data_IF_033521431974
#
_entry.id   IF_033521431974
#
_cell.length_a   1.000
_cell.length_b   1.000
_cell.length_c   1.000
_cell.angle_alpha   90.00
_cell.angle_beta   90.00
_cell.angle_gamma   90.00
#
_symmetry.space_group_name_H-M   'P 1'
#
loop_
_entity.id
_entity.type
_entity.pdbx_description
1 polymer ?
#
# COMPACT_ATOMS: atom_id res chain seq x y z
N UNK A 1 -57.38 -25.59 -28.31
CA UNK A 1 -56.56 -25.70 -26.88
C UNK A 1 -54.91 -25.36 -26.65
N UNK A 2 -55.22 -24.03 -26.18
CA UNK A 2 -54.44 -23.18 -26.12
C UNK A 2 -53.40 -23.55 -24.98
N UNK A 3 -51.97 -23.84 -24.95
CA UNK A 3 -51.39 -23.86 -24.17
C UNK A 3 -50.51 -22.12 -23.65
N UNK A 4 -50.97 -21.53 -22.38
CA UNK A 4 -50.19 -20.65 -21.95
C UNK A 4 -49.29 -20.97 -21.45
N UNK A 5 -47.85 -20.18 -21.65
CA UNK A 5 -46.36 -20.31 -21.05
C UNK A 5 -46.60 -19.15 -20.12
N UNK A 6 -46.61 -19.88 -19.13
CA UNK A 6 -46.39 -18.43 -18.01
C UNK A 6 -44.85 -18.21 -18.09
N UNK A 7 -44.34 -16.95 -18.38
CA UNK A 7 -43.31 -16.90 -18.15
C UNK A 7 -43.29 -16.00 -16.30
N UNK A 8 -42.02 -16.75 -16.03
CA UNK A 8 -41.49 -16.90 -14.51
C UNK A 8 -40.35 -16.04 -14.71
N UNK A 9 -41.14 -14.88 -14.04
CA UNK A 9 -39.94 -13.55 -13.64
C UNK A 9 -38.65 -14.03 -13.02
N UNK A 10 -37.70 -14.41 -13.83
CA UNK A 10 -36.27 -14.43 -13.01
C UNK A 10 -36.04 -13.17 -11.91
N UNK A 11 -36.49 -13.17 -10.71
CA UNK A 11 -35.65 -12.17 -10.05
C UNK A 11 -34.61 -11.94 -9.31
N UNK A 12 -33.56 -10.61 -9.75
CA UNK A 12 -32.30 -11.30 -9.17
C UNK A 12 -31.92 -11.58 -8.00
N UNK A 13 -31.70 -12.71 -7.31
CA UNK A 13 -30.90 -13.08 -6.48
C UNK A 13 -30.88 -11.70 -5.50
N UNK A 14 -30.86 -11.48 -3.97
CA UNK A 14 -30.28 -10.38 -3.31
C UNK A 14 -28.64 -10.96 -3.24
N UNK A 15 -27.98 -10.22 -4.21
CA UNK A 15 -26.68 -9.31 -4.16
C UNK A 15 -26.74 -8.77 -2.66
N UNK A 16 -25.90 -8.93 -1.68
CA UNK A 16 -25.88 -8.14 -0.18
C UNK A 16 -25.60 -7.00 -0.52
N UNK A 17 -26.16 -5.96 -0.58
CA UNK A 17 -25.16 -4.63 -0.81
C UNK A 17 -24.04 -4.63 -0.06
N UNK A 18 -23.13 -4.72 -0.54
CA UNK A 18 -21.61 -4.42 -0.23
C UNK A 18 -21.85 -3.19 0.13
N UNK A 19 -21.60 -2.53 1.90
CA UNK A 19 -21.36 -1.45 2.05
C UNK A 19 -20.22 -0.84 1.33
N UNK A 20 -20.30 0.15 0.22
CA UNK A 20 -19.27 0.80 -0.18
C UNK A 20 -18.28 1.40 0.14
N UNK A 21 -17.18 0.59 0.26
CA UNK A 21 -15.92 1.20 1.26
C UNK A 21 -15.01 2.22 0.03
N UNK A 22 -14.63 2.98 1.34
CA UNK A 22 -13.65 4.01 0.06
C UNK A 22 -12.43 4.03 0.75
N UNK A 23 -11.28 3.53 0.24
CA UNK A 23 -10.14 3.78 0.43
C UNK A 23 -9.48 4.87 0.05
N UNK A 24 -8.35 5.63 0.77
CA UNK A 24 -7.60 6.32 0.47
C UNK A 24 -6.19 6.35 -0.17
N UNK A 25 -6.28 6.54 -1.54
CA UNK A 25 -4.67 6.06 -2.61
C UNK A 25 -4.04 6.97 -2.56
N UNK A 26 -2.89 7.01 -2.95
CA UNK A 26 -1.79 8.40 -2.84
C UNK A 26 -1.16 7.92 -4.13
N UNK A 27 -0.65 6.47 -4.85
CA UNK A 27 -0.22 6.88 -5.95
C UNK A 27 -0.97 5.38 -6.77
N UNK A 28 -0.76 5.42 -7.99
CA UNK A 28 -1.37 4.10 -9.01
C UNK A 28 -0.20 3.63 -10.03
N UNK A 29 0.46 3.32 -9.91
CA UNK A 29 1.45 2.99 -10.87
C UNK A 29 1.51 1.71 -11.21
N UNK A 30 1.32 2.02 -12.90
CA UNK A 30 0.57 0.71 -13.61
C UNK A 30 2.13 0.80 -14.32
N UNK A 31 2.27 -0.62 -14.90
CA UNK A 31 3.39 -1.92 -15.04
C UNK A 31 4.77 -1.67 -14.65
N UNK A 32 4.61 -1.91 -12.96
CA UNK A 32 5.69 -2.03 -12.45
C UNK A 32 6.10 -3.33 -12.21
N UNK A 33 7.67 -3.15 -11.99
CA UNK A 33 8.30 -4.29 -12.69
C UNK A 33 9.33 -4.97 -11.19
N UNK A 34 9.14 -4.28 -9.80
CA UNK A 34 9.47 -4.43 -8.51
C UNK A 34 9.00 -4.96 -7.40
N UNK A 35 7.49 -5.08 -7.80
CA UNK A 35 6.30 -5.01 -6.83
C UNK A 35 5.55 -6.44 -6.79
N UNK A 36 6.34 -7.42 -6.90
CA UNK A 36 6.16 -8.88 -7.38
C UNK A 36 6.38 -9.71 -8.86
N UNK A 37 6.01 -11.13 -8.80
CA UNK A 37 6.39 -11.33 -10.24
C UNK A 37 5.52 -10.46 -11.18
N UNK A 38 6.36 -11.11 -12.94
CA UNK A 38 5.94 -10.59 -13.69
C UNK A 38 5.84 -8.83 -13.70
N UNK A 39 4.97 -8.18 -14.46
CA UNK A 39 4.35 -6.85 -14.72
C UNK A 39 3.22 -6.51 -13.79
N UNK A 40 2.88 -5.70 -12.92
CA UNK A 40 2.22 -5.41 -12.21
C UNK A 40 1.26 -4.06 -12.33
N UNK A 41 0.26 -4.08 -11.43
CA UNK A 41 -0.27 -2.31 -11.30
C UNK A 41 -0.14 -2.57 -9.76
N UNK A 42 0.40 -1.76 -8.91
CA UNK A 42 0.65 -1.41 -7.64
C UNK A 42 -0.34 -0.07 -6.77
N UNK A 43 -1.10 -0.21 -6.08
CA UNK A 43 -2.19 0.74 -5.59
C UNK A 43 -1.39 1.04 -4.33
N UNK A 44 -0.68 2.00 -4.12
CA UNK A 44 -0.37 2.42 -2.67
C UNK A 44 -1.46 3.27 -2.03
N UNK A 45 -1.75 2.61 -1.26
CA UNK A 45 -2.52 3.35 0.03
C UNK A 45 -1.89 3.84 0.67
N UNK A 46 -2.69 5.06 1.48
CA UNK A 46 -1.88 6.02 2.47
C UNK A 46 -2.37 5.54 3.96
N UNK A 47 -1.26 6.02 4.58
CA UNK A 47 -1.38 5.37 6.57
C UNK A 47 -0.34 4.37 6.44
N UNK A 48 -0.20 4.79 7.62
CA UNK A 48 1.23 3.96 8.11
C UNK A 48 1.41 3.69 9.76
N UNK A 49 1.09 2.49 10.17
CA UNK A 49 1.72 3.12 11.70
C UNK A 49 2.83 3.12 11.98
N UNK A 50 3.85 2.53 11.33
CA UNK A 50 5.26 2.73 11.51
C UNK A 50 5.84 3.75 11.14
N UNK A 51 6.79 4.90 11.65
CA UNK A 51 7.77 5.64 10.86
C UNK A 51 9.00 5.65 10.84
N UNK A 52 9.08 4.18 10.06
CA UNK A 52 10.65 4.16 9.59
C UNK A 52 11.47 5.21 9.14
N UNK A 53 13.00 5.16 9.77
CA UNK A 53 13.54 6.09 9.84
C UNK A 53 14.05 6.31 7.45
N UNK A 54 13.92 5.20 7.20
CA UNK A 54 14.61 5.13 5.56
C UNK A 54 13.24 5.08 5.02
N UNK A 55 12.27 5.43 5.64
CA UNK A 55 10.52 5.11 4.17
C UNK A 55 11.00 5.50 2.98
N UNK A 56 10.80 5.17 2.16
CA UNK A 56 10.89 5.76 0.79
C UNK A 56 9.49 6.42 -0.19
N UNK A 57 8.65 6.15 0.89
CA UNK A 57 7.09 6.75 0.96
C UNK A 57 6.83 7.74 1.71
N UNK A 58 7.07 8.96 1.59
CA UNK A 58 6.70 9.59 3.08
C UNK A 58 5.04 10.33 2.78
N UNK A 59 4.68 10.31 1.82
CA UNK A 59 3.46 10.39 1.29
C UNK A 59 2.00 9.65 1.48
N UNK A 60 2.98 8.20 1.89
CA UNK A 60 2.21 7.27 2.79
C UNK A 60 2.29 7.20 3.57
N UNK A 61 2.68 8.08 4.96
CA UNK A 61 3.09 7.66 6.12
C UNK A 61 1.59 8.51 6.90
N UNK A 62 0.73 9.64 6.12
CA UNK A 62 -0.30 9.38 7.02
C UNK A 62 -1.49 9.54 6.39
N UNK A 63 -2.47 9.13 7.63
CA UNK A 63 -3.99 8.54 6.81
C UNK A 63 -4.89 9.69 6.28
N UNK A 64 -4.24 11.07 6.04
CA UNK A 64 -4.96 12.25 5.57
C UNK A 64 -4.69 12.50 4.65
N UNK A 65 -5.73 13.13 3.43
CA UNK A 65 -4.81 13.64 2.37
C UNK A 65 -4.23 15.07 3.01
N UNK A 66 -2.74 14.83 2.13
CA UNK A 66 -1.74 15.89 2.31
C UNK A 66 -1.13 16.75 0.96
N UNK A 67 -0.57 17.48 1.40
CA UNK A 67 0.12 18.71 0.44
C UNK A 67 0.88 18.37 -0.22
N UNK A 68 1.13 17.36 -2.22
CA UNK A 68 2.67 17.08 -2.17
C UNK A 68 2.97 18.41 -3.14
N UNK A 69 4.39 18.83 -3.08
CA UNK A 69 4.85 19.88 -4.05
C UNK A 69 6.02 19.22 -4.53
N UNK A 70 6.11 19.37 -5.85
CA UNK A 70 7.11 18.94 -6.12
C UNK A 70 7.86 20.44 -6.32
N UNK A 71 9.36 19.58 -5.39
CA UNK A 71 10.34 20.72 -5.46
C UNK A 71 11.23 20.79 -6.33
N UNK A 72 11.45 20.14 -7.32
CA UNK A 72 12.08 20.81 -8.64
C UNK A 72 11.02 21.34 -9.68
N UNK A 73 12.10 22.85 -9.86
CA UNK A 73 11.39 23.22 -10.99
C UNK A 73 10.36 24.61 -10.34
N UNK A 74 10.48 24.57 -8.84
CA UNK A 74 10.00 25.78 -8.17
C UNK A 74 10.49 26.83 -8.03
N UNK A 75 9.62 27.90 -8.91
CA UNK A 75 10.16 29.34 -9.04
C UNK A 75 10.27 30.15 -7.42
N UNK A 76 9.94 29.51 -5.99
CA UNK A 76 9.98 29.88 -5.20
C UNK A 76 8.66 31.31 -4.98
N UNK A 77 8.11 31.67 -6.13
CA UNK A 77 6.91 32.74 -6.19
C UNK A 77 6.19 33.29 -5.37
N UNK A 78 6.03 32.20 -4.29
CA UNK A 78 4.58 32.16 -3.12
C UNK A 78 3.42 31.95 -3.46
N UNK A 79 2.95 32.05 -4.61
CA UNK A 79 1.45 32.32 -5.15
C UNK A 79 0.81 31.24 -4.86
N UNK A 80 0.85 30.46 -4.44
CA UNK A 80 0.26 28.89 -3.74
C UNK A 80 -0.43 28.93 -2.26
N UNK A 81 0.73 30.18 -1.78
CA UNK A 81 0.71 30.47 -0.21
C UNK A 81 -0.62 31.20 0.11
N UNK A 82 -0.89 32.07 -0.85
CA UNK A 82 -1.96 33.17 -0.92
C UNK A 82 -3.36 32.50 -0.67
N UNK A 83 -3.48 32.78 0.80
CA UNK A 83 -5.22 32.16 1.08
C UNK A 83 -6.60 32.31 -0.44
N UNK A 84 -6.75 31.41 -0.24
CA UNK A 84 -7.98 31.22 -1.18
C UNK A 84 -9.33 30.31 -1.01
N UNK A 85 -10.11 30.81 -1.78
CA UNK A 85 -11.45 30.06 -1.13
C UNK A 85 -11.71 28.96 -2.05
N UNK A 86 -10.94 28.06 -2.54
CA UNK A 86 -11.17 27.09 -3.13
C UNK A 86 -12.05 25.86 -1.76
N UNK A 87 -12.87 25.26 -1.82
CA UNK A 87 -13.06 24.22 -0.86
C UNK A 87 -12.43 23.05 -0.53
N UNK A 88 -11.24 22.77 -1.60
CA UNK A 88 -10.44 21.39 -1.71
C UNK A 88 -8.96 22.11 -0.93
N UNK A 89 -8.83 23.38 -1.05
CA UNK A 89 -7.44 23.78 -0.46
C UNK A 89 -7.40 24.31 0.51
N UNK A 90 -8.58 24.19 1.47
CA UNK A 90 -8.86 25.00 2.79
C UNK A 90 -7.92 24.46 3.87
N UNK A 91 -7.67 22.62 3.94
CA UNK A 91 -7.05 21.82 4.57
C UNK A 91 -5.72 21.81 4.57
N UNK A 92 -5.04 22.64 3.32
CA UNK A 92 -3.38 22.06 3.05
C UNK A 92 -3.21 23.16 3.34
N UNK A 93 -2.95 24.42 3.14
CA UNK A 93 -2.32 25.10 3.67
C UNK A 93 -1.91 26.02 2.23
N UNK A 94 -2.22 25.53 1.24
CA UNK A 94 -1.25 25.89 -0.24
C UNK A 94 -3.14 25.92 -1.33
N UNK A 95 -2.62 26.73 -2.34
CA UNK A 95 -3.81 26.39 -3.20
C UNK A 95 -3.18 25.84 -4.36
N UNK A 96 -4.13 24.58 -4.56
CA UNK A 96 -3.60 23.75 -5.57
C UNK A 96 -3.81 24.20 -7.20
N UNK A 97 -4.47 25.36 -7.42
CA UNK A 97 -4.85 26.08 -9.18
C UNK A 97 -3.81 26.98 -9.21
N UNK A 98 -3.19 27.82 -8.64
CA UNK A 98 -2.46 28.73 -8.41
C UNK A 98 -0.87 28.72 -9.04
N UNK A 99 -0.68 27.60 -9.28
CA UNK A 99 0.68 27.16 -9.73
C UNK A 99 1.08 26.83 -10.59
N UNK A 100 2.08 28.05 -11.63
CA UNK A 100 2.19 28.26 -13.06
C UNK A 100 2.89 27.33 -13.49
N UNK A 101 3.75 26.48 -12.69
CA UNK A 101 4.44 25.01 -13.26
C UNK A 101 3.43 23.83 -12.50
N UNK A 102 1.96 23.45 -12.20
CA UNK A 102 1.63 22.77 -12.05
C UNK A 102 2.41 21.74 -10.79
N UNK A 103 2.81 22.58 -9.94
CA UNK A 103 3.71 21.59 -8.71
C UNK A 103 3.30 21.70 -7.71
N UNK A 104 2.12 21.89 -7.38
CA UNK A 104 1.21 21.57 -5.89
C UNK A 104 0.00 20.35 -6.40
N UNK A 105 0.19 19.32 -5.80
CA UNK A 105 -1.20 18.46 -5.43
C UNK A 105 -1.33 18.38 -4.23
N UNK A 106 -2.59 16.78 -4.41
CA UNK A 106 -2.95 16.48 -3.23
C UNK A 106 -2.34 14.93 -2.97
N UNK A 107 -1.56 14.77 -2.29
CA UNK A 107 -1.19 12.64 -1.79
C UNK A 107 -2.46 12.36 -0.93
N UNK A 108 -3.15 11.54 -1.80
CA UNK A 108 -4.45 11.00 -0.99
C UNK A 108 -5.47 11.42 -2.07
N UNK A 109 -5.95 10.27 -2.81
CA UNK A 109 -7.49 10.47 -4.02
C UNK A 109 -8.09 9.14 -2.96
N UNK A 110 -9.29 9.65 -2.83
CA UNK A 110 -10.13 8.99 -2.34
C UNK A 110 -11.07 8.49 -3.71
N UNK A 111 -11.23 6.28 -3.22
CA UNK A 111 -11.27 6.01 -4.31
C UNK A 111 -12.45 4.83 -4.00
N UNK A 112 -13.91 4.69 -4.35
CA UNK A 112 -14.57 3.78 -3.90
C UNK A 112 -14.16 2.22 -4.66
N UNK A 113 -14.39 1.25 -3.79
CA UNK A 113 -13.88 -0.50 -3.92
C UNK A 113 -13.95 -0.47 -5.29
N UNK A 114 -15.47 -0.27 -5.93
CA UNK A 114 -15.89 -1.00 -7.59
C UNK A 114 -15.24 -0.14 -8.42
N UNK A 115 -15.06 0.96 -7.85
CA UNK A 115 -14.37 2.06 -8.98
C UNK A 115 -12.89 1.63 -9.43
N UNK A 116 -12.40 1.67 -8.16
CA UNK A 116 -10.98 1.10 -8.44
C UNK A 116 -10.50 0.00 -8.74
N UNK A 117 -11.51 -1.00 -8.31
CA UNK A 117 -11.66 -2.39 -9.38
C UNK A 117 -11.96 -2.66 -10.97
N UNK A 118 -12.52 -1.76 -11.05
CA UNK A 118 -13.01 -1.51 -12.48
C UNK A 118 -11.60 -1.03 -13.55
N UNK A 119 -10.97 -0.05 -12.82
CA UNK A 119 -9.41 1.05 -13.19
C UNK A 119 -8.59 -0.16 -13.08
N UNK A 120 -8.53 -1.30 -12.52
CA UNK A 120 -7.12 -2.23 -12.03
C UNK A 120 -7.67 -3.09 -12.84
N UNK A 121 -8.70 -3.32 -13.42
CA UNK A 121 -8.89 -4.58 -14.45
C UNK A 121 -8.78 -4.31 -15.65
N UNK A 122 -8.27 -2.93 -16.01
CA UNK A 122 -8.73 -2.42 -17.45
C UNK A 122 -7.26 -2.91 -18.42
N UNK A 123 -6.42 -3.62 -17.52
CA UNK A 123 -5.34 -4.82 -18.25
C UNK A 123 -5.08 -6.04 -17.37
N UNK A 124 -6.19 -6.48 -17.45
CA UNK A 124 -6.27 -7.78 -16.78
C UNK A 124 -6.04 -9.17 -18.40
N UNK A 125 -6.44 -8.71 -19.30
CA UNK A 125 -6.14 -10.15 -20.02
C UNK A 125 -4.55 -9.36 -20.10
N UNK A 126 -4.17 -8.46 -20.55
CA UNK A 126 -2.37 -8.01 -20.52
C UNK A 126 -1.67 -8.82 -18.82
N UNK A 127 -2.12 -8.83 -17.86
CA UNK A 127 -1.74 -9.43 -17.15
C UNK A 127 -1.50 -11.12 -16.57
N UNK A 128 -2.89 -11.58 -17.13
CA UNK A 128 -3.54 -12.86 -17.33
C UNK A 128 -2.27 -13.62 -18.15
N UNK A 129 -1.71 -12.51 -19.25
CA UNK A 129 -1.37 -13.23 -20.42
C UNK A 129 0.63 -13.51 -20.13
N UNK A 130 1.23 -12.62 -19.17
CA UNK A 130 2.11 -11.80 -18.93
C UNK A 130 2.89 -12.29 -18.00
N UNK A 131 2.07 -12.95 -16.78
CA UNK A 131 2.26 -13.41 -15.38
C UNK A 131 2.41 -12.54 -14.71
N UNK A 132 1.48 -11.40 -14.50
CA UNK A 132 1.74 -10.24 -13.91
C UNK A 132 0.51 -10.00 -12.57
N UNK A 133 0.01 -8.87 -12.42
CA UNK A 133 -1.19 -8.85 -11.50
C UNK A 133 -1.23 -7.57 -10.81
N UNK A 134 -2.40 -7.17 -9.81
CA UNK A 134 -2.18 -5.89 -9.00
C UNK A 134 -0.94 -6.54 -7.38
N UNK A 135 -0.76 -5.23 -6.73
CA UNK A 135 -0.48 -5.54 -5.40
C UNK A 135 -0.79 -3.99 -4.71
N UNK A 136 -1.72 -4.48 -3.68
CA UNK A 136 -1.51 -3.42 -2.78
C UNK A 136 0.00 -3.01 -2.03
N UNK A 137 0.23 -1.92 -1.35
CA UNK A 137 1.00 -1.56 -0.94
C UNK A 137 1.18 -0.09 -0.45
N UNK A 138 2.06 0.39 -0.19
CA UNK A 138 1.57 2.17 0.03
C UNK A 138 2.47 2.69 1.68
N UNK A 139 2.06 3.01 2.30
CA UNK A 139 2.11 2.97 3.84
C UNK A 139 2.15 1.47 4.52
N UNK A 140 0.70 1.27 5.12
CA UNK A 140 0.45 0.09 5.68
C UNK A 140 -1.04 -0.42 5.11
N UNK A 141 -0.86 -1.21 3.84
CA UNK A 141 -2.36 -1.80 3.42
C UNK A 141 -3.43 -2.15 4.54
N UNK A 142 -3.03 -2.82 5.12
CA UNK A 142 -3.48 -3.20 6.27
C UNK A 142 -4.33 -2.44 7.40
N UNK A 143 -4.28 -1.02 7.23
CA UNK A 143 -4.64 -0.03 8.22
C UNK A 143 -6.15 0.49 6.99
N UNK A 144 -6.25 -0.21 6.30
CA UNK A 144 -7.47 0.01 5.44
C UNK A 144 -8.30 -1.63 4.98
N UNK A 145 -7.64 -1.96 6.11
CA UNK A 145 -8.28 -3.56 5.74
C UNK A 145 -9.64 -3.99 5.79
N UNK A 146 -10.80 -2.94 5.77
CA UNK A 146 -11.95 -3.26 5.13
C UNK A 146 -12.21 -3.23 3.36
N UNK A 147 -11.57 -1.92 3.49
CA UNK A 147 -11.18 -1.80 1.61
C UNK A 147 -10.64 -2.71 1.23
N UNK A 148 -9.42 -2.90 1.73
CA UNK A 148 -8.41 -3.99 0.60
C UNK A 148 -9.32 -5.55 1.36
N UNK A 149 -10.07 -5.51 1.85
CA UNK A 149 -11.07 -7.35 1.66
C UNK A 149 -12.03 -7.11 0.68
N UNK A 150 -12.27 -5.46 0.52
CA UNK A 150 -13.96 -5.90 -0.45
C UNK A 150 -12.93 -5.46 -1.80
N UNK A 151 -11.70 -5.01 -1.88
CA UNK A 151 -11.32 -4.62 -3.49
C UNK A 151 -10.86 -5.87 -3.63
N UNK A 152 -10.03 -6.84 -3.15
CA UNK A 152 -9.38 -8.08 -3.04
C UNK A 152 -10.61 -8.90 -3.58
N UNK A 153 -11.61 -9.49 -2.88
CA UNK A 153 -12.46 -9.76 -3.23
C UNK A 153 -13.41 -9.54 -4.71
N UNK A 154 -13.08 -8.07 -5.07
CA UNK A 154 -13.91 -7.54 -6.59
C UNK A 154 -12.69 -8.25 -7.22
N UNK A 155 -11.41 -8.34 -7.17
CA UNK A 155 -10.77 -8.54 -7.95
C UNK A 155 -10.32 -10.36 -7.77
N UNK A 156 -11.12 -10.66 -6.95
CA UNK A 156 -10.94 -12.18 -6.84
C UNK A 156 -11.06 -13.27 -8.18
N UNK A 157 -10.19 -13.99 -8.51
CA UNK A 157 -10.24 -15.27 -9.81
C UNK A 157 -10.28 -14.32 -11.04
N UNK A 158 -9.67 -12.75 -11.04
CA UNK A 158 -9.95 -11.92 -12.52
C UNK A 158 -8.26 -11.92 -12.60
N UNK A 159 -7.46 -11.61 -11.39
CA UNK A 159 -6.22 -10.97 -11.98
C UNK A 159 -5.48 -12.05 -10.87
N UNK A 160 -4.75 -11.95 -11.25
CA UNK A 160 -3.05 -12.42 -9.71
C UNK A 160 -3.30 -11.20 -8.50
N UNK A 161 -3.61 -11.27 -7.24
CA UNK A 161 -3.22 -10.35 -7.24
C UNK A 161 -2.33 -10.94 -5.43
N UNK A 162 -1.58 -9.35 -5.26
CA UNK A 162 0.04 -9.56 -4.33
C UNK A 162 -0.38 -8.25 -3.16
N UNK A 163 0.20 -8.65 -1.87
CA UNK A 163 0.27 -7.27 -0.92
C UNK A 163 1.56 -7.38 -0.36
N UNK A 164 1.75 -6.13 -0.51
CA UNK A 164 2.80 -5.70 0.53
C UNK A 164 3.03 -5.39 2.11
N UNK A 165 3.12 -5.59 2.90
CA UNK A 165 3.02 -5.51 3.81
C UNK A 165 3.98 -5.43 5.33
N UNK A 166 4.55 -4.57 6.11
CA UNK A 166 5.00 -4.78 7.99
C UNK A 166 4.27 -6.07 8.51
N UNK A 167 3.33 -6.18 8.19
CA UNK A 167 2.34 -7.30 9.19
C UNK A 167 1.59 -6.47 10.40
N UNK A 168 2.11 -4.99 10.34
CA UNK A 168 1.72 -4.29 11.79
C UNK A 168 -0.15 -3.75 11.45
N UNK A 169 -0.80 -4.96 12.00
CA UNK A 169 -2.05 -4.83 11.86
C UNK A 169 -2.58 -5.79 13.15
N UNK A 170 -3.74 -5.78 13.63
CA UNK A 170 -5.08 -6.96 14.65
C UNK A 170 -4.72 -7.74 13.80
N UNK A 171 -4.26 -8.86 14.36
CA UNK A 171 -3.95 -10.01 13.47
C UNK A 171 -5.66 -11.10 13.13
N UNK A 172 -6.80 -10.45 13.41
CA UNK A 172 -7.78 -10.36 12.13
C UNK A 172 -8.14 -9.58 11.41
N UNK A 173 -7.64 -8.40 10.74
CA UNK A 173 -7.46 -7.87 9.72
C UNK A 173 -5.99 -8.41 8.90
N UNK A 174 -5.08 -8.60 9.20
CA UNK A 174 -4.50 -8.84 8.74
C UNK A 174 -4.83 -10.60 8.19
N UNK A 175 -5.43 -11.60 8.90
CA UNK A 175 -6.10 -12.63 8.46
C UNK A 175 -6.77 -12.99 7.04
N UNK A 176 -8.26 -11.79 7.65
CA UNK A 176 -9.32 -11.33 6.47
C UNK A 176 -8.50 -11.11 5.53
N UNK A 177 -7.26 -10.01 5.10
CA UNK A 177 -6.79 -9.58 3.90
C UNK A 177 -6.08 -10.33 3.44
N UNK A 178 -4.85 -11.24 4.04
CA UNK A 178 -3.99 -12.45 3.31
C UNK A 178 -4.74 -13.38 2.49
N UNK A 179 -5.77 -13.89 3.23
CA UNK A 179 -6.41 -15.14 2.59
C UNK A 179 -7.58 -14.91 1.25
N UNK A 180 -7.13 -13.58 0.77
CA UNK A 180 -8.30 -12.95 -0.31
C UNK A 180 -6.35 -12.59 -1.32
N UNK A 181 -6.16 -12.78 -0.69
CA UNK A 181 -4.62 -12.66 -1.54
C UNK A 181 -3.47 -13.85 -2.28
N UNK A 182 -3.08 -13.75 -3.71
CA UNK A 182 -2.53 -14.96 -3.99
C UNK A 182 -0.97 -15.14 -3.47
N UNK A 183 -0.72 -13.95 -3.35
CA UNK A 183 0.99 -13.45 -2.62
C UNK A 183 0.67 -12.89 -1.66
N UNK A 184 1.81 -13.36 -0.61
CA UNK A 184 2.20 -11.72 0.57
C UNK A 184 3.55 -11.72 0.36
N UNK A 185 4.04 -10.30 0.26
CA UNK A 185 5.48 -9.77 0.78
C UNK A 185 5.40 -9.19 2.35
N UNK A 186 6.38 -9.83 3.15
CA UNK A 186 6.00 -9.52 4.52
C UNK A 186 7.07 -9.06 4.93
N UNK A 187 7.54 -7.66 5.23
CA UNK A 187 8.52 -7.09 5.63
C UNK A 187 8.87 -7.59 7.48
N UNK A 188 9.85 -8.25 7.48
CA UNK A 188 10.67 -8.18 8.69
C UNK A 188 12.00 -7.32 8.64
N UNK A 189 11.95 -5.85 9.26
CA UNK A 189 12.61 -4.84 9.32
C UNK A 189 14.17 -5.23 10.53
N UNK A 190 13.58 -5.57 11.58
CA UNK A 190 14.42 -5.87 12.58
C UNK A 190 13.89 -7.13 13.79
N UNK A 191 15.07 -8.22 14.28
CA UNK A 191 14.26 -8.79 15.46
C UNK A 191 14.38 -8.62 16.44
N UNK A 192 15.14 -7.35 16.92
CA UNK A 192 15.27 -6.80 17.91
C UNK A 192 14.11 -5.94 18.19
N UNK A 193 12.79 -5.85 19.06
CA UNK A 193 12.00 -5.09 19.44
C UNK A 193 12.22 -3.67 19.69
N UNK A 194 13.68 -3.23 20.50
CA UNK A 194 13.87 -2.09 21.00
C UNK A 194 14.19 -1.60 19.70
N UNK A 195 15.29 -2.17 19.00
CA UNK A 195 16.08 -1.43 17.98
C UNK A 195 14.83 -1.18 16.16
N UNK A 196 13.93 -1.94 16.74
CA UNK A 196 12.47 -1.88 16.02
C UNK A 196 11.61 -1.04 16.24
N UNK A 197 11.47 -0.08 17.75
CA UNK A 197 11.00 0.42 17.87
C UNK A 197 11.51 1.77 17.83
N UNK A 198 13.18 1.95 18.18
CA UNK A 198 14.18 3.11 17.66
C UNK A 198 13.65 3.54 16.37
N UNK A 199 13.56 2.60 15.59
CA UNK A 199 13.90 2.73 14.14
C UNK A 199 12.66 3.12 13.33
N UNK A 200 11.71 2.57 13.48
CA UNK A 200 10.21 2.12 12.81
C UNK A 200 8.91 3.06 13.70
N UNK A 201 9.52 3.86 15.29
CA UNK A 201 8.54 3.98 15.97
C UNK A 201 7.66 3.05 16.84
N UNK A 202 7.48 2.16 16.56
CA UNK A 202 6.74 0.74 17.13
C UNK A 202 7.89 -0.42 16.92
N UNK A 203 6.89 -1.18 18.31
CA UNK A 203 7.76 -2.33 18.62
C UNK A 203 7.17 -3.57 17.18
N UNK A 204 8.20 -4.76 17.61
CA UNK A 204 7.85 -5.66 16.51
C UNK A 204 6.59 -7.06 17.30
N UNK A 205 6.21 -6.77 17.77
CA UNK A 205 5.57 -8.33 18.73
C UNK A 205 4.25 -8.59 17.85
N UNK A 206 3.24 -8.00 17.43
CA UNK A 206 2.04 -7.99 16.55
C UNK A 206 2.71 -8.47 15.28
N UNK A 207 3.93 -8.04 14.60
CA UNK A 207 4.32 -7.95 13.64
C UNK A 207 4.96 -9.67 13.43
N UNK A 208 5.71 -10.18 14.42
CA UNK A 208 6.01 -11.47 14.99
C UNK A 208 5.00 -12.63 14.91
N UNK A 209 4.15 -12.07 15.58
CA UNK A 209 2.99 -13.21 15.73
C UNK A 209 2.14 -13.44 14.13
N UNK A 210 1.98 -12.44 13.76
CA UNK A 210 1.29 -12.23 12.40
C UNK A 210 2.74 -12.86 11.21
N UNK A 211 3.58 -12.60 11.58
CA UNK A 211 4.56 -14.02 10.56
C UNK A 211 4.70 -14.81 11.08
N UNK A 212 4.69 -15.40 12.34
CA UNK A 212 4.32 -16.87 12.40
C UNK A 212 3.34 -17.76 12.33
N UNK A 213 1.92 -16.93 11.77
CA UNK A 213 0.75 -17.21 11.59
C UNK A 213 0.87 -17.49 9.67
N UNK A 214 1.40 -16.46 9.30
CA UNK A 214 1.80 -16.36 8.06
C UNK A 214 2.55 -18.06 7.49
N UNK A 215 3.50 -18.53 8.10
CA UNK A 215 4.19 -19.53 8.00
C UNK A 215 3.64 -20.82 7.77
N UNK A 216 2.87 -20.76 8.92
CA UNK A 216 1.80 -21.58 9.15
C UNK A 216 0.40 -21.72 8.50
N UNK A 217 0.06 -20.41 7.38
CA UNK A 217 -1.02 -20.55 6.71
C UNK A 217 -1.31 -21.37 5.54
N UNK A 218 -0.21 -21.63 4.69
CA UNK A 218 -0.67 -22.08 3.59
C UNK A 218 -0.68 -21.01 2.49
N UNK A 219 -0.67 -20.11 2.27
CA UNK A 219 -0.26 -19.20 1.44
C UNK A 219 0.87 -18.61 1.38
N UNK A 220 1.15 -18.73 -0.33
CA UNK A 220 1.95 -18.35 -1.45
C UNK A 220 2.81 -17.20 -0.50
N UNK A 221 3.91 -17.20 -0.14
CA UNK A 221 4.52 -15.68 0.58
C UNK A 221 6.39 -15.69 0.79
N UNK A 222 6.57 -14.51 0.71
CA UNK A 222 8.04 -14.28 0.75
C UNK A 222 8.11 -13.09 1.67
N UNK A 223 9.32 -13.31 2.49
CA UNK A 223 10.06 -12.29 3.62
C UNK A 223 10.48 -11.82 2.95
N UNK A 224 10.89 -10.21 3.28
CA UNK A 224 11.57 -9.13 2.87
C UNK A 224 12.33 -8.32 3.90
N UNK A 225 13.34 -8.12 3.79
CA UNK A 225 14.08 -7.32 4.72
C UNK A 225 15.06 -5.88 4.28
N UNK A 226 14.63 -4.97 4.27
CA UNK A 226 15.46 -3.86 3.92
C UNK A 226 17.04 -3.94 4.28
N UNK A 227 17.94 -4.06 3.63
CA UNK A 227 19.35 -3.47 4.20
C UNK A 227 19.37 -2.46 4.32
N UNK A 228 19.55 -1.44 5.28
CA UNK A 228 19.75 -0.09 5.64
C UNK A 228 20.99 -0.26 6.51
N UNK A 229 22.03 0.04 6.23
CA UNK A 229 23.89 0.24 6.50
C UNK A 229 23.87 0.55 7.60
N UNK A 230 24.25 -0.62 8.77
CA UNK A 230 24.57 -0.27 10.40
C UNK A 230 23.13 -0.14 11.03
N UNK A 231 21.80 -0.83 9.96
CA UNK A 231 21.23 -0.74 11.14
C UNK A 231 20.16 -1.96 10.84
N UNK A 232 19.83 -2.18 9.48
CA UNK A 232 19.02 -4.23 9.79
C UNK A 232 19.90 -5.01 8.91
N UNK A 233 21.36 -4.52 8.00
CA UNK A 233 22.05 -5.12 7.55
C UNK A 233 22.73 -5.71 8.40
N UNK A 234 23.22 -5.67 9.73
CA UNK A 234 23.90 -6.28 10.87
C UNK A 234 23.85 -7.59 10.45
N UNK A 235 25.13 -8.47 10.66
CA UNK A 235 24.98 -10.17 11.14
C UNK A 235 23.92 -9.94 12.23
N UNK A 236 24.04 -9.82 13.11
CA UNK A 236 23.16 -9.70 14.53
C UNK A 236 22.01 -9.99 13.67
N UNK A 237 21.11 -9.00 13.23
CA UNK A 237 20.05 -9.10 12.76
C UNK A 237 19.98 -9.38 12.22
N UNK A 238 20.53 -9.95 10.78
CA UNK A 238 20.53 -11.06 9.40
C UNK A 238 20.13 -12.10 10.22
N UNK A 239 21.29 -12.80 11.11
CA UNK A 239 20.75 -14.25 11.26
C UNK A 239 19.71 -14.19 12.66
N UNK A 240 19.58 -13.33 13.23
CA UNK A 240 18.35 -13.46 14.11
C UNK A 240 17.00 -13.34 12.89
N UNK A 241 16.35 -13.02 11.97
CA UNK A 241 15.95 -12.57 11.06
C UNK A 241 15.57 -13.90 10.37
N UNK A 242 16.47 -14.57 10.26
CA UNK A 242 16.96 -15.88 9.28
C UNK A 242 16.43 -16.41 10.61
N UNK A 243 16.44 -16.80 11.45
CA UNK A 243 15.77 -18.27 12.63
C UNK A 243 14.23 -18.07 12.61
N UNK A 244 14.16 -16.15 12.38
CA UNK A 244 12.43 -16.13 12.83
C UNK A 244 11.58 -16.45 11.16
N UNK A 245 12.42 -16.29 10.24
CA UNK A 245 11.81 -16.80 9.00
C UNK A 245 11.87 -18.14 8.51
N UNK A 246 12.88 -19.00 9.14
CA UNK A 246 12.90 -20.52 9.05
C UNK A 246 13.25 -20.84 7.74
N UNK A 247 12.49 -21.51 7.08
CA UNK A 247 12.28 -22.57 5.39
C UNK A 247 11.39 -21.61 4.87
N UNK A 248 11.24 -20.45 4.96
CA UNK A 248 9.83 -19.42 4.43
C UNK A 248 11.32 -18.82 3.20
N UNK A 249 10.77 -18.83 1.85
CA UNK A 249 11.39 -17.76 1.06
C UNK A 249 11.82 -15.97 1.63
N UNK A 250 13.24 -15.51 1.79
CA UNK A 250 13.44 -14.46 2.13
C UNK A 250 14.04 -13.66 1.08
N UNK A 251 14.12 -12.53 1.32
CA UNK A 251 14.78 -11.48 0.20
C UNK A 251 15.21 -10.42 0.94
N UNK A 252 16.46 -10.11 0.40
CA UNK A 252 17.12 -8.95 0.98
C UNK A 252 16.91 -7.84 -0.01
N UNK A 253 16.14 -6.76 0.43
CA UNK A 253 16.27 -5.49 -0.15
C UNK A 253 17.18 -4.66 -0.67
N UNK A 254 17.76 -4.48 -1.44
CA UNK A 254 19.54 -3.18 -1.37
C UNK A 254 18.83 -1.74 -0.71
N UNK A 255 19.32 -0.94 -0.18
CA UNK A 255 18.55 0.24 0.53
C UNK A 255 18.75 0.96 -1.17
N UNK A 256 18.02 1.78 -1.05
CA UNK A 256 17.75 2.95 -1.78
C UNK A 256 19.02 4.34 -1.32
N UNK A 257 19.52 4.92 -1.60
CA UNK A 257 19.73 6.06 -1.54
C UNK A 257 18.82 7.72 -1.63
N UNK A 258 18.43 7.51 -2.43
CA UNK A 258 17.28 8.07 -3.01
C UNK A 258 16.31 8.41 -2.12
N UNK A 259 15.81 7.59 -1.58
CA UNK A 259 14.48 7.77 -0.46
C UNK A 259 14.41 8.85 -0.02
N UNK A 260 15.60 9.56 0.62
CA UNK A 260 15.10 11.20 1.07
C UNK A 260 14.45 11.88 0.13
N UNK A 261 14.42 11.83 -1.11
CA UNK A 261 14.29 12.88 -2.10
C UNK A 261 12.99 13.72 -2.14
N UNK A 262 11.90 12.58 -1.85
CA UNK A 262 10.46 12.81 -1.42
C UNK A 262 10.36 13.71 -0.52
N UNK A 263 11.08 13.77 0.40
CA UNK A 263 10.63 14.23 2.14
C UNK A 263 10.62 15.33 2.09
N UNK A 264 10.71 16.18 1.37
CA UNK A 264 10.27 18.16 1.60
C UNK A 264 9.18 18.16 0.40
N UNK A 265 8.81 17.51 -0.24
CA UNK A 265 7.57 17.42 -0.91
C UNK A 265 6.44 17.04 -0.35
N UNK A 266 6.49 16.49 0.92
CA UNK A 266 5.69 16.51 2.31
C UNK A 266 5.58 17.11 3.18
N UNK A 267 7.07 18.02 2.95
CA UNK A 267 7.11 19.16 4.42
C UNK A 267 7.61 18.27 5.00
N UNK A 268 7.92 16.96 5.47
CA UNK A 268 8.82 16.23 5.96
C UNK A 268 10.27 16.21 6.24
N UNK A 269 11.33 15.70 7.03
CA UNK A 269 12.76 16.00 7.41
C UNK A 269 13.01 14.17 7.04
N UNK A 270 14.05 13.98 6.18
CA UNK A 270 14.75 12.27 5.80
C UNK A 270 15.06 12.50 7.53
N UNK A 271 15.16 11.13 7.94
CA UNK A 271 15.76 10.75 9.12
C UNK A 271 17.00 10.44 9.44
N UNK A 272 17.49 9.50 8.09
CA UNK A 272 19.07 8.86 7.82
C UNK A 272 19.87 9.84 7.26
N UNK A 273 20.79 10.37 7.90
CA UNK A 273 21.59 11.42 7.40
C UNK A 273 23.07 10.73 7.67
#
# INVERSE_FOLDING_TARGET
>A
MGKTFLKESFSPSPFQRINKMNGLVFDIKEFAVHDGEGIRTTVFLKGCPLCCAWCHNPEGLSSKKELYLKQNGCLGCGLCRVPCDHDECKDLGRCLHVCPKNLVSVAGVEWESEELAEKLLTHKDFFNTMGGGITLSGGEPLLQAEFCVELLTLLKCQVHTAIETSGYAKQEDFIKVIRLCDFVYMDIKLADSEQHKKYTGMDNKIILENAEYLKHSGIPHTFRTPLIPNITDTQENLTAIEKLVGESSWEKLPYNSLAGAKYASVGRRYRLI
#
